data_IF_684091057458
#
_entry.id   IF_684091057458
#
_cell.length_a   1.000
_cell.length_b   1.000
_cell.length_c   1.000
_cell.angle_alpha   90.00
_cell.angle_beta   90.00
_cell.angle_gamma   90.00
#
_symmetry.space_group_name_H-M   'P 1'
#
loop_
_entity.id
_entity.type
_entity.pdbx_description
1 polymer ?
#
# COMPACT_ATOMS: atom_id res chain seq x y z
N UNK A 1 -24.02 9.28 11.23
CA UNK A 1 -22.61 9.95 10.28
C UNK A 1 -22.40 9.55 8.72
N UNK A 2 -22.69 10.46 7.87
CA UNK A 2 -22.67 10.00 6.32
C UNK A 2 -21.25 9.39 5.85
N UNK A 3 -21.49 8.15 5.55
CA UNK A 3 -20.14 7.62 4.94
C UNK A 3 -19.74 8.52 3.47
N UNK A 4 -18.64 9.04 3.63
CA UNK A 4 -18.08 9.69 2.49
C UNK A 4 -17.29 8.46 1.66
N UNK A 5 -17.66 8.70 0.31
CA UNK A 5 -17.19 8.03 -0.63
C UNK A 5 -16.96 8.63 -1.93
N UNK A 6 -15.78 8.70 -2.15
CA UNK A 6 -14.99 9.60 -3.46
C UNK A 6 -14.57 8.35 -4.48
N UNK A 7 -14.58 8.26 -6.01
CA UNK A 7 -14.61 7.43 -7.09
C UNK A 7 -13.43 7.91 -7.77
N UNK A 8 -12.80 7.00 -8.04
CA UNK A 8 -11.42 6.80 -8.96
C UNK A 8 -12.10 6.44 -9.96
N UNK A 9 -11.47 7.10 -11.42
CA UNK A 9 -10.96 5.70 -12.78
C UNK A 9 -10.22 6.75 -13.69
N UNK A 10 -9.72 5.68 -13.82
CA UNK A 10 -8.20 6.42 -14.68
C UNK A 10 -8.53 7.12 -16.16
N UNK A 11 -9.99 7.03 -16.64
CA UNK A 11 -10.73 7.04 -17.73
C UNK A 11 -11.15 8.55 -18.00
N UNK A 12 -11.78 8.71 -16.53
CA UNK A 12 -12.29 9.94 -15.87
C UNK A 12 -13.79 9.97 -15.98
N UNK A 13 -14.49 9.14 -15.66
CA UNK A 13 -15.55 8.43 -14.71
C UNK A 13 -15.92 8.52 -13.68
N UNK A 14 -15.02 9.09 -12.73
CA UNK A 14 -14.86 9.12 -11.48
C UNK A 14 -14.89 10.73 -10.86
N UNK A 15 -14.95 11.05 -9.79
CA UNK A 15 -14.25 12.03 -9.16
C UNK A 15 -13.12 12.28 -9.22
N UNK A 16 -12.53 11.39 -9.46
CA UNK A 16 -11.06 11.92 -9.13
C UNK A 16 -10.26 11.11 -10.51
N UNK A 17 -9.28 11.43 -10.88
CA UNK A 17 -8.08 10.14 -12.35
C UNK A 17 -7.76 9.19 -11.43
N UNK A 18 -6.54 10.10 -10.24
CA UNK A 18 -5.64 9.44 -9.46
C UNK A 18 -5.98 9.01 -8.24
N UNK A 19 -5.61 7.95 -7.82
CA UNK A 19 -5.52 7.75 -6.40
C UNK A 19 -4.93 8.67 -5.39
N UNK A 20 -4.07 9.04 -5.18
CA UNK A 20 -3.15 10.35 -4.79
C UNK A 20 -3.87 11.77 -4.80
N UNK A 21 -5.30 12.16 -5.71
CA UNK A 21 -6.05 13.03 -5.93
C UNK A 21 -7.22 13.13 -4.77
N UNK A 22 -7.38 11.58 -4.85
CA UNK A 22 -8.48 11.43 -3.85
C UNK A 22 -7.94 11.60 -2.14
N UNK A 23 -6.92 11.11 -2.50
CA UNK A 23 -6.33 10.89 -1.16
C UNK A 23 -6.22 12.23 -0.42
N UNK A 24 -5.55 13.20 -1.80
CA UNK A 24 -5.49 14.93 -1.38
C UNK A 24 -6.87 15.40 -0.91
N UNK A 25 -7.78 15.14 -1.71
CA UNK A 25 -9.44 15.22 -1.18
C UNK A 25 -9.47 15.27 0.52
N UNK A 26 -8.85 14.22 1.12
CA UNK A 26 -9.44 13.83 2.33
C UNK A 26 -8.86 14.72 3.31
N UNK A 27 -9.86 15.29 4.16
CA UNK A 27 -9.70 16.27 5.28
C UNK A 27 -8.37 16.36 6.24
N UNK A 28 -7.63 17.19 6.46
CA UNK A 28 -6.64 17.02 7.80
C UNK A 28 -7.31 16.21 8.90
N UNK A 29 -6.57 15.94 9.70
CA UNK A 29 -7.07 15.28 10.93
C UNK A 29 -8.22 14.30 10.78
N UNK A 30 -8.86 14.17 9.68
CA UNK A 30 -10.14 13.11 9.43
C UNK A 30 -10.40 12.41 10.42
N UNK A 31 -11.75 12.09 11.29
CA UNK A 31 -12.25 11.32 12.27
C UNK A 31 -13.40 10.30 11.90
N UNK A 32 -13.44 10.40 10.43
CA UNK A 32 -14.61 9.61 9.92
C UNK A 32 -14.36 8.60 8.87
N UNK A 33 -14.70 7.37 8.96
CA UNK A 33 -14.28 6.76 7.59
C UNK A 33 -14.62 7.34 6.01
N UNK A 34 -13.52 7.75 5.29
CA UNK A 34 -13.52 7.97 4.03
C UNK A 34 -13.62 6.61 3.42
N UNK A 35 -14.52 6.23 2.02
CA UNK A 35 -14.09 5.03 1.31
C UNK A 35 -13.52 6.04 -0.16
N UNK A 36 -12.38 5.40 -0.50
CA UNK A 36 -12.17 5.40 -2.15
C UNK A 36 -12.16 4.52 -2.63
N UNK A 37 -13.26 4.62 -3.71
CA UNK A 37 -13.64 3.44 -4.68
C UNK A 37 -12.62 3.83 -6.16
N UNK A 38 -11.75 2.66 -6.17
CA UNK A 38 -10.86 2.51 -6.92
C UNK A 38 -11.59 1.88 -8.39
N UNK A 39 -11.42 2.15 -9.48
CA UNK A 39 -12.26 1.51 -10.62
C UNK A 39 -11.12 0.59 -11.06
N UNK A 40 -11.48 -0.25 -12.16
CA UNK A 40 -10.42 -1.67 -12.38
C UNK A 40 -9.45 -0.77 -13.37
N UNK A 41 -8.20 -0.63 -13.51
CA UNK A 41 -6.84 0.44 -14.23
C UNK A 41 -5.54 0.04 -13.56
N UNK A 42 -4.64 0.44 -14.51
CA UNK A 42 -3.44 0.65 -13.61
C UNK A 42 -3.26 1.72 -13.56
N UNK A 43 -2.62 2.20 -12.28
CA UNK A 43 -2.70 3.54 -11.99
C UNK A 43 -1.23 3.46 -12.12
N UNK A 44 -0.74 4.14 -12.68
CA UNK A 44 1.62 4.63 -12.35
C UNK A 44 1.79 5.62 -11.99
N UNK A 45 1.43 5.71 -10.64
CA UNK A 45 1.81 6.67 -9.62
C UNK A 45 2.36 6.47 -8.60
N UNK A 46 3.07 6.87 -7.54
CA UNK A 46 3.44 6.90 -6.30
C UNK A 46 2.88 7.91 -5.36
N UNK A 47 2.25 6.32 -4.11
CA UNK A 47 1.45 6.79 -3.63
C UNK A 47 1.31 7.03 -2.28
N UNK A 48 0.62 8.42 -1.53
CA UNK A 48 1.35 8.76 0.02
C UNK A 48 -0.18 8.94 1.02
N UNK A 49 -0.50 8.19 1.67
CA UNK A 49 -1.42 8.44 2.98
C UNK A 49 -0.53 9.18 4.20
N UNK A 50 -0.49 9.96 3.64
CA UNK A 50 -0.04 11.31 5.14
C UNK A 50 -0.57 10.96 6.54
N UNK A 51 0.34 10.94 7.72
CA UNK A 51 -0.23 10.99 9.46
C UNK A 51 -1.62 11.35 9.49
N UNK A 52 -1.68 12.42 9.32
CA UNK A 52 -3.05 13.47 9.29
C UNK A 52 -3.87 13.28 8.47
N UNK A 53 -4.09 11.85 7.75
CA UNK A 53 -5.10 11.65 6.90
C UNK A 53 -5.70 10.09 7.27
N UNK A 54 -6.39 10.10 8.76
CA UNK A 54 -6.54 8.42 9.34
C UNK A 54 -7.85 8.01 8.37
N UNK A 55 -8.53 6.95 9.15
CA UNK A 55 -9.66 6.20 8.58
C UNK A 55 -9.94 6.41 7.27
N UNK A 56 -8.66 6.13 6.26
CA UNK A 56 -8.90 6.08 4.83
C UNK A 56 -9.44 4.30 4.01
N UNK A 57 -10.17 4.12 3.34
CA UNK A 57 -10.34 2.98 3.02
C UNK A 57 -10.04 2.70 1.54
N UNK A 58 -9.39 2.14 0.93
CA UNK A 58 -9.23 2.02 -0.28
C UNK A 58 -9.85 0.80 -0.67
N UNK A 59 -10.92 0.63 -1.65
CA UNK A 59 -11.50 -0.49 -2.11
C UNK A 59 -11.95 -0.61 -3.45
N UNK A 60 -11.48 -1.83 -4.19
CA UNK A 60 -11.57 -1.70 -5.56
C UNK A 60 -12.91 -3.38 -5.76
N UNK A 61 -12.89 -3.53 -6.80
CA UNK A 61 -13.77 -4.88 -6.82
C UNK A 61 -12.97 -5.89 -7.12
N UNK A 62 -11.60 -6.20 -7.79
CA UNK A 62 -10.58 -7.28 -7.73
C UNK A 62 -9.66 -6.86 -8.14
N UNK A 63 -8.72 -7.59 -7.43
CA UNK A 63 -7.04 -7.50 -7.09
C UNK A 63 -6.31 -7.54 -8.30
N UNK A 64 -7.02 -8.61 -9.17
CA UNK A 64 -6.42 -8.90 -10.47
C UNK A 64 -6.21 -7.40 -11.88
N UNK A 65 -7.36 -6.70 -11.18
CA UNK A 65 -7.88 -5.46 -12.10
C UNK A 65 -7.29 -4.46 -11.76
N UNK A 66 -7.54 -4.06 -10.98
CA UNK A 66 -7.11 -2.34 -10.11
C UNK A 66 -5.85 -2.86 -9.23
N UNK A 67 -4.41 -2.13 -10.33
CA UNK A 67 -3.21 -2.24 -10.02
C UNK A 67 -2.31 -1.05 -9.70
N UNK A 68 -2.02 -0.76 -8.30
CA UNK A 68 -1.30 0.36 -7.80
C UNK A 68 0.20 0.38 -8.34
N UNK A 69 0.76 0.82 -8.76
CA UNK A 69 2.32 0.56 -9.52
C UNK A 69 3.44 1.61 -9.47
N UNK A 70 3.94 1.34 -8.82
CA UNK A 70 5.63 2.68 -9.00
C UNK A 70 6.78 1.97 -9.37
N UNK A 71 8.21 2.07 -9.31
CA UNK A 71 9.58 1.60 -10.13
C UNK A 71 10.15 2.19 -9.20
N UNK A 72 10.17 2.74 -8.02
CA UNK A 72 11.43 3.45 -7.04
C UNK A 72 11.91 2.25 -6.50
N UNK A 73 13.55 2.75 -6.22
CA UNK A 73 14.61 2.21 -5.64
C UNK A 73 15.23 2.76 -4.44
N UNK A 74 15.80 1.64 -3.68
CA UNK A 74 16.47 2.60 -2.56
C UNK A 74 18.07 3.97 -3.04
N UNK A 75 18.02 3.66 -4.60
CA UNK A 75 18.83 4.62 -4.79
C UNK A 75 18.67 5.83 -6.03
N UNK A 76 17.06 5.44 -6.23
CA UNK A 76 16.38 5.88 -7.38
C UNK A 76 15.03 6.30 -6.63
N UNK A 77 14.36 7.63 -5.99
CA UNK A 77 13.36 7.91 -5.58
C UNK A 77 12.72 9.19 -6.47
N UNK A 78 11.87 9.11 -7.19
CA UNK A 78 10.47 9.94 -7.63
C UNK A 78 9.74 9.73 -7.23
N UNK A 79 9.23 10.96 -6.03
CA UNK A 79 8.19 11.10 -5.43
C UNK A 79 7.71 12.48 -5.31
N UNK A 80 6.26 12.68 -5.33
CA UNK A 80 5.88 13.98 -5.14
C UNK A 80 6.06 14.40 -3.62
N UNK A 81 6.29 13.75 -3.33
CA UNK A 81 7.31 14.12 -1.56
C UNK A 81 8.36 14.48 -1.03
N UNK A 82 8.73 15.47 0.01
CA UNK A 82 10.48 15.43 -0.10
C UNK A 82 11.01 14.14 0.39
N UNK A 83 12.22 14.20 0.33
CA UNK A 83 12.51 13.14 0.77
C UNK A 83 12.89 13.61 2.70
N UNK A 84 12.63 14.84 3.64
CA UNK A 84 11.90 14.68 4.66
C UNK A 84 10.82 14.06 5.25
N UNK A 85 9.88 14.34 4.66
CA UNK A 85 8.23 13.45 4.59
C UNK A 85 8.75 11.88 4.36
N UNK A 86 8.88 11.55 3.20
CA UNK A 86 9.18 9.62 3.27
C UNK A 86 10.21 9.28 3.35
N UNK A 87 11.31 9.94 3.67
CA UNK A 87 12.60 9.45 4.07
C UNK A 87 13.38 9.09 2.84
N UNK A 88 14.57 8.41 3.01
CA UNK A 88 16.00 7.92 1.90
C UNK A 88 15.63 6.38 1.90
N UNK A 89 16.93 6.02 1.18
CA UNK A 89 17.04 4.15 0.70
C UNK A 89 16.17 3.97 0.72
N UNK A 90 16.00 2.78 1.43
CA UNK A 90 14.85 1.61 1.55
C UNK A 90 13.76 1.58 1.86
N UNK A 91 13.63 3.00 2.96
CA UNK A 91 12.41 3.52 3.55
C UNK A 91 11.56 4.78 2.63
N UNK A 92 12.52 5.13 1.62
CA UNK A 92 11.72 6.06 1.24
C UNK A 92 11.40 5.43 -0.31
N UNK A 93 11.67 4.21 -0.10
CA UNK A 93 11.39 3.78 -1.88
C UNK A 93 10.67 2.71 -1.80
N UNK A 94 9.48 3.27 -1.45
CA UNK A 94 7.67 2.80 -1.09
C UNK A 94 6.95 3.19 -2.31
N UNK A 95 6.35 2.29 -3.41
CA UNK A 95 5.65 2.45 -4.51
C UNK A 95 4.56 3.23 -3.79
N UNK A 96 4.02 2.62 -2.42
CA UNK A 96 3.06 3.01 -2.06
C UNK A 96 3.62 3.47 -0.35
N UNK A 97 3.03 4.38 0.42
CA UNK A 97 3.46 4.95 1.49
C UNK A 97 2.17 5.14 2.83
N UNK A 98 2.07 4.08 3.44
CA UNK A 98 0.92 4.41 4.66
C UNK A 98 1.73 4.92 6.09
N UNK A 99 1.24 5.89 6.34
CA UNK A 99 1.33 6.48 7.36
C UNK A 99 0.21 6.62 8.36
N UNK A 100 -0.85 7.20 7.55
CA UNK A 100 -2.07 7.10 8.29
C UNK A 100 -3.25 6.15 9.12
N UNK A 101 -3.38 6.74 9.79
CA UNK A 101 -4.07 5.48 11.29
C UNK A 101 -5.20 4.41 10.62
N UNK A 102 -5.41 3.33 10.83
CA UNK A 102 -7.14 3.13 10.66
C UNK A 102 -7.12 2.63 9.19
N UNK A 103 -6.12 2.62 8.42
CA UNK A 103 -6.43 2.86 6.66
C UNK A 103 -6.56 1.13 6.63
N UNK A 104 -7.59 1.06 5.28
CA UNK A 104 -7.92 -0.30 4.89
C UNK A 104 -7.61 -0.40 3.34
N UNK A 105 -7.40 -1.69 2.84
CA UNK A 105 -7.36 -1.39 1.75
C UNK A 105 -7.95 -2.93 1.47
N UNK A 106 -8.74 -3.40 0.30
CA UNK A 106 -9.78 -4.17 0.06
C UNK A 106 -9.22 -4.63 -1.60
N UNK A 107 -9.28 -6.30 -2.26
CA UNK A 107 -9.03 -6.02 -3.17
C UNK A 107 -8.23 -5.58 -4.68
N UNK A 108 -7.04 -4.77 -4.00
CA UNK A 108 -6.10 -3.83 -4.77
C UNK A 108 -4.49 -4.73 -4.88
N UNK A 109 -4.05 -4.70 -6.02
CA UNK A 109 -2.72 -5.06 -6.18
C UNK A 109 -1.44 -3.48 -5.73
N UNK A 110 -0.62 -3.64 -4.54
CA UNK A 110 0.05 -2.75 -4.78
C UNK A 110 1.22 -3.49 -5.22
N UNK A 111 1.93 -2.89 -6.59
CA UNK A 111 3.62 -3.37 -7.01
C UNK A 111 4.24 -2.55 -6.83
N UNK A 112 5.92 -2.45 -6.72
CA UNK A 112 7.13 -2.07 -7.62
C UNK A 112 7.27 -2.89 -8.34
N UNK A 113 7.46 -1.98 -9.90
CA UNK A 113 8.02 -2.60 -10.94
C UNK A 113 9.40 -2.26 -11.16
N UNK A 114 10.28 -1.71 -10.01
CA UNK A 114 11.57 -2.17 -10.52
C UNK A 114 12.43 -3.01 -11.64
N UNK A 115 13.33 -3.09 -12.08
CA UNK A 115 13.72 -3.87 -12.93
C UNK A 115 14.66 -5.04 -11.75
N UNK A 116 13.93 -6.52 -11.92
CA UNK A 116 15.42 -7.24 -11.38
C UNK A 116 16.92 -6.81 -11.20
N UNK A 117 17.94 -6.66 -9.84
CA UNK A 117 18.83 -6.24 -10.05
C UNK A 117 19.06 -4.73 -9.80
N UNK A 118 18.15 -4.36 -9.46
CA UNK A 118 17.99 -2.76 -9.41
C UNK A 118 18.15 -2.61 -7.73
N UNK A 119 18.43 -3.10 -7.24
CA UNK A 119 18.10 -3.41 -5.51
C UNK A 119 17.25 -3.39 -4.86
N UNK A 120 16.89 -2.62 -3.52
CA UNK A 120 15.81 -2.72 -2.85
C UNK A 120 14.27 -1.88 -3.68
N UNK A 121 13.54 -2.53 -3.89
CA UNK A 121 12.68 -1.74 -4.11
C UNK A 121 11.45 -2.36 -3.63
N UNK A 122 10.54 -1.13 -2.62
CA UNK A 122 8.84 -1.58 -1.79
C UNK A 122 8.08 -1.68 -2.46
N UNK A 123 7.05 -2.29 -2.49
CA UNK A 123 5.79 -2.23 -3.05
C UNK A 123 4.80 -1.55 -1.97
N UNK A 124 5.10 -1.65 -1.16
CA UNK A 124 3.69 -0.91 0.15
C UNK A 124 4.68 -0.88 1.35
N UNK A 125 4.99 0.07 2.17
CA UNK A 125 5.73 0.84 3.43
C UNK A 125 4.34 1.04 4.48
N UNK A 126 4.49 0.91 5.48
CA UNK A 126 3.44 0.87 6.11
C UNK A 126 3.90 1.01 7.64
N UNK A 127 3.76 2.30 8.09
CA UNK A 127 4.33 2.81 9.30
C UNK A 127 2.85 3.04 10.47
N UNK A 128 1.88 2.82 9.97
CA UNK A 128 0.80 3.20 10.69
C UNK A 128 0.25 2.38 11.55
N UNK A 129 -0.51 2.91 12.45
CA UNK A 129 -1.35 1.86 13.37
C UNK A 129 -2.74 0.98 12.91
N UNK A 130 -2.93 0.44 12.92
CA UNK A 130 -4.35 -0.40 13.03
C UNK A 130 -4.50 -0.45 11.60
N UNK A 131 -3.82 -0.59 10.53
CA UNK A 131 -3.98 -0.90 9.57
C UNK A 131 -4.35 -2.39 8.96
N UNK A 132 -5.18 -2.56 8.08
CA UNK A 132 -5.82 -3.87 7.51
C UNK A 132 -5.70 -3.98 6.14
N UNK A 133 -5.60 -5.46 5.85
CA UNK A 133 -5.81 -5.40 4.07
C UNK A 133 -6.37 -7.18 4.13
N UNK A 134 -7.26 -6.41 2.98
CA UNK A 134 -8.11 -7.99 2.28
C UNK A 134 -8.16 -8.11 1.22
N UNK A 135 -8.16 -9.48 0.93
CA UNK A 135 -7.48 -9.53 -0.67
C UNK A 135 -6.66 -8.96 -1.43
N UNK A 136 -5.61 -8.46 -0.82
CA UNK A 136 -4.63 -7.33 -1.51
C UNK A 136 -3.73 -8.42 -2.24
N UNK A 137 -3.05 -8.07 -3.24
CA UNK A 137 -1.59 -8.41 -3.97
C UNK A 137 -0.31 -7.42 -3.57
N UNK A 138 0.74 -8.15 -3.21
CA UNK A 138 1.90 -7.23 -3.23
C UNK A 138 2.63 -7.78 -4.07
N UNK A 139 3.10 -7.28 -5.27
CA UNK A 139 4.10 -7.73 -6.37
C UNK A 139 5.43 -6.31 -6.60
N UNK A 140 6.63 -7.27 -6.32
CA UNK A 140 7.83 -6.95 -6.65
C UNK A 140 9.18 -7.58 -6.22
N UNK A 141 9.92 -7.42 -6.53
CA UNK A 141 11.75 -8.55 -7.18
C UNK A 141 12.02 -8.62 -5.99
N UNK A 142 12.17 -7.52 -4.61
CA UNK A 142 12.58 -7.90 -3.19
C UNK A 142 11.21 -6.77 -2.81
N UNK A 143 10.81 -7.94 -2.35
CA UNK A 143 9.11 -7.93 -1.79
C UNK A 143 9.81 -7.35 -0.20
N UNK A 144 9.94 -6.22 0.39
CA UNK A 144 9.95 -6.15 1.64
C UNK A 144 8.67 -5.05 2.22
N UNK A 145 7.91 -5.51 2.98
CA UNK A 145 6.63 -5.05 3.57
C UNK A 145 7.41 -5.25 5.01
N UNK A 146 7.68 -3.74 5.43
CA UNK A 146 8.07 -3.19 6.35
C UNK A 146 6.96 -3.22 7.92
N UNK A 147 6.66 -3.56 8.55
CA UNK A 147 5.89 -3.38 9.48
C UNK A 147 6.60 -2.94 11.33
N UNK A 148 7.06 -1.85 10.62
CA UNK A 148 7.24 -1.14 11.86
C UNK A 148 6.99 -1.58 13.33
N UNK A 149 7.19 -2.67 13.74
CA UNK A 149 6.79 -2.97 15.05
C UNK A 149 7.11 -1.96 16.51
N UNK A 150 5.71 -1.34 16.93
CA UNK A 150 5.89 -1.02 18.41
C UNK A 150 5.46 -1.75 18.91
N UNK A 151 5.73 -2.95 20.13
CA UNK A 151 5.04 -3.26 20.91
C UNK A 151 4.23 -2.57 21.69
N UNK A 152 2.85 -2.04 21.99
CA UNK A 152 2.56 -1.58 22.73
C UNK A 152 0.78 -2.31 22.65
N UNK A 153 0.49 -3.21 23.84
CA UNK A 153 -0.68 -3.75 24.13
C UNK A 153 -1.67 -4.61 22.94
N UNK A 154 -2.81 -5.26 23.83
CA UNK A 154 -3.07 -6.52 23.06
C UNK A 154 -4.60 -5.47 21.64
N UNK A 155 -3.53 -5.51 20.45
CA UNK A 155 -4.48 -5.04 19.35
C UNK A 155 -3.50 -6.08 18.45
N UNK A 156 -5.46 -6.85 18.15
CA UNK A 156 -5.56 -8.10 17.24
C UNK A 156 -4.73 -7.18 16.30
N UNK A 157 -3.78 -7.76 15.21
CA UNK A 157 -3.17 -7.92 13.94
C UNK A 157 -3.49 -8.97 13.26
N UNK A 158 -4.64 -8.72 12.64
CA UNK A 158 -5.32 -9.84 11.55
C UNK A 158 -5.12 -9.32 10.42
N UNK A 159 -3.36 -9.58 9.97
CA UNK A 159 -3.14 -9.99 8.84
C UNK A 159 -3.64 -10.84 7.76
N UNK A 160 -5.07 -10.78 7.36
CA UNK A 160 -5.60 -11.85 6.65
C UNK A 160 -5.37 -12.04 5.52
N UNK A 161 -4.18 -12.86 4.97
CA UNK A 161 -3.30 -13.93 3.70
C UNK A 161 -2.92 -12.40 2.86
N UNK A 162 -1.87 -12.21 3.15
CA UNK A 162 -0.58 -12.24 2.18
C UNK A 162 -0.63 -13.61 1.47
N UNK A 163 -1.27 -13.15 -0.11
CA UNK A 163 -0.57 -14.15 -1.15
C UNK A 163 0.45 -13.58 -2.38
N UNK A 164 1.30 -13.91 -1.43
CA UNK A 164 2.80 -13.71 -2.15
C UNK A 164 2.80 -14.51 -3.44
N UNK A 165 2.53 -14.08 -4.99
CA UNK A 165 2.37 -14.80 -5.93
C UNK A 165 3.93 -13.83 -6.54
N UNK A 166 4.67 -14.73 -6.07
CA UNK A 166 6.13 -14.75 -7.27
C UNK A 166 5.83 -15.14 -8.49
N UNK A 167 5.92 -13.89 -9.67
CA UNK A 167 5.93 -14.45 -10.75
C UNK A 167 7.34 -14.93 -11.27
N UNK A 168 7.52 -16.20 -11.50
CA UNK A 168 8.17 -17.08 -12.07
C UNK A 168 8.08 -18.77 -12.43
N UNK A 169 8.41 -19.12 -13.62
CA UNK A 169 7.87 -20.44 -14.33
C UNK A 169 8.54 -21.22 -13.92
N UNK A 170 9.47 -21.34 -12.99
CA UNK A 170 10.87 -22.31 -12.57
C UNK A 170 10.71 -22.29 -10.83
N UNK A 171 10.28 -22.89 -9.93
CA UNK A 171 10.22 -22.52 -9.29
C UNK A 171 11.56 -23.92 -8.18
N UNK A 172 12.74 -23.56 -7.97
CA UNK A 172 13.42 -24.14 -7.00
C UNK A 172 13.89 -22.75 -6.08
N UNK A 173 13.37 -23.04 -4.69
CA UNK A 173 13.57 -22.63 -3.09
C UNK A 173 14.37 -21.24 -3.46
N UNK A 174 13.12 -20.39 -2.88
CA UNK A 174 14.13 -19.50 -1.81
C UNK A 174 12.62 -18.45 -0.70
N UNK A 175 12.64 -19.29 -0.02
CA UNK A 175 11.95 -19.01 1.75
C UNK A 175 12.94 -17.73 2.20
N UNK A 176 11.76 -16.54 2.51
CA UNK A 176 12.54 -15.64 2.95
C UNK A 176 11.94 -15.91 4.34
N UNK A 177 12.93 -16.81 5.65
CA UNK A 177 13.04 -16.40 6.70
C UNK A 177 12.70 -15.05 7.14
N UNK A 178 11.42 -15.09 7.41
CA UNK A 178 11.00 -14.03 9.07
C UNK A 178 9.66 -14.97 9.29
N UNK A 179 10.46 -15.73 10.83
CA UNK A 179 9.78 -16.35 11.37
C UNK A 179 8.31 -15.75 11.78
N UNK A 180 7.03 -15.85 11.15
CA UNK A 180 5.78 -15.81 11.49
C UNK A 180 5.48 -16.89 12.66
N UNK A 181 5.74 -16.33 14.27
CA UNK A 181 5.22 -17.08 15.11
C UNK A 181 3.81 -16.96 15.22
N UNK A 182 3.17 -18.14 14.65
CA UNK A 182 1.77 -18.85 15.02
C UNK A 182 1.87 -19.32 16.39
N UNK A 183 1.51 -19.11 17.03
CA UNK A 183 1.08 -20.04 18.31
C UNK A 183 -0.77 -19.37 18.26
N UNK A 184 -1.21 -20.36 18.60
CA UNK A 184 -2.62 -21.02 18.40
C UNK A 184 -2.95 -21.39 19.98
N UNK A 185 -3.82 -20.56 20.36
CA UNK A 185 -4.16 -20.77 21.24
C UNK A 185 -5.24 -19.77 22.05
#
# INVERSE_FOLDING_TARGET
MSRRVLRVAADGSGDFRTVQEAIDAVPLSNRARTVIQVAPGFYREAVYVPKTKNFITLAASQPETTILSWDNTANRINHHQSSRVIGTGTFGCGSTIVEGEDFIAENITFENSAPQGSGQAVAIRVTADRCAFYNCRFLGWQVLIIPLLRQLGPVSYSVYCIKIAKSTSNCNHLELGIPILLDSS
#
